data_IF_064671052365
#
_entry.id   IF_064671052365
#
_cell.length_a   1.000
_cell.length_b   1.000
_cell.length_c   1.000
_cell.angle_alpha   90.00
_cell.angle_beta   90.00
_cell.angle_gamma   90.00
#
_symmetry.space_group_name_H-M   'P 1'
#
loop_
_entity.id
_entity.type
_entity.pdbx_description
1 polymer ?
#
# COMPACT_ATOMS: atom_id res chain seq x y z
N UNK A 1 -42.91 26.97 -55.38
CA UNK A 1 -41.77 27.29 -54.72
C UNK A 1 -41.40 26.03 -53.59
N UNK A 2 -40.64 25.10 -53.26
CA UNK A 2 -40.15 23.82 -52.93
C UNK A 2 -38.70 23.61 -52.80
N UNK A 3 -37.87 24.88 -52.43
CA UNK A 3 -36.32 24.30 -51.67
C UNK A 3 -36.44 23.22 -50.57
N UNK A 4 -36.46 22.03 -50.69
CA UNK A 4 -36.34 21.31 -50.06
C UNK A 4 -34.42 21.29 -49.22
N UNK A 5 -34.12 21.81 -47.74
CA UNK A 5 -33.09 22.10 -47.30
C UNK A 5 -32.22 20.68 -48.05
N UNK A 6 -30.88 20.82 -48.39
CA UNK A 6 -29.66 19.82 -48.79
C UNK A 6 -29.33 19.12 -47.23
N UNK A 7 -29.50 18.37 -46.93
CA UNK A 7 -29.43 17.57 -45.71
C UNK A 7 -27.86 17.05 -45.88
N UNK A 8 -27.19 18.21 -45.52
CA UNK A 8 -25.54 17.86 -44.90
C UNK A 8 -24.98 16.54 -44.42
N UNK A 9 -25.09 15.84 -45.28
CA UNK A 9 -24.71 14.26 -44.66
C UNK A 9 -23.40 14.56 -44.07
N UNK A 10 -22.82 14.09 -42.99
CA UNK A 10 -21.82 14.01 -41.73
C UNK A 10 -20.71 13.16 -43.17
N UNK A 11 -19.70 13.84 -43.38
CA UNK A 11 -18.42 12.83 -44.03
C UNK A 11 -18.37 12.05 -43.30
N UNK A 12 -17.83 10.35 -43.84
CA UNK A 12 -17.29 9.41 -42.85
C UNK A 12 -16.04 9.07 -42.04
N UNK A 13 -15.62 10.63 -42.30
CA UNK A 13 -14.25 10.30 -41.18
C UNK A 13 -14.89 11.59 -39.73
N UNK A 14 -15.92 12.34 -40.02
CA UNK A 14 -16.76 13.23 -39.01
C UNK A 14 -17.55 12.25 -38.47
N UNK A 15 -18.46 10.88 -39.02
CA UNK A 15 -19.00 9.64 -38.55
C UNK A 15 -17.98 9.39 -37.65
N UNK A 16 -16.59 9.10 -37.58
CA UNK A 16 -16.02 7.59 -37.44
C UNK A 16 -15.27 8.75 -36.36
N UNK A 17 -15.28 9.97 -36.01
CA UNK A 17 -14.49 10.83 -34.69
C UNK A 17 -16.11 10.87 -34.11
N UNK A 18 -17.06 10.66 -34.23
CA UNK A 18 -18.19 10.70 -33.42
C UNK A 18 -18.08 9.32 -32.86
N UNK A 19 -18.16 8.48 -33.78
CA UNK A 19 -18.15 6.92 -32.82
C UNK A 19 -16.76 6.91 -31.97
N UNK A 20 -16.03 7.37 -32.41
CA UNK A 20 -14.75 6.97 -31.52
C UNK A 20 -14.56 7.76 -30.19
N UNK A 21 -15.27 9.34 -30.20
CA UNK A 21 -16.35 10.15 -28.82
C UNK A 21 -17.02 9.35 -27.83
N UNK A 22 -17.88 8.62 -28.76
CA UNK A 22 -19.26 8.25 -27.62
C UNK A 22 -18.47 6.83 -26.83
N UNK A 23 -17.56 5.62 -27.60
CA UNK A 23 -17.20 4.92 -26.89
C UNK A 23 -16.06 5.14 -25.80
N UNK A 24 -15.57 6.04 -26.05
CA UNK A 24 -14.48 6.97 -25.56
C UNK A 24 -15.08 7.12 -23.71
N UNK A 25 -16.41 8.41 -24.31
CA UNK A 25 -17.28 8.93 -23.19
C UNK A 25 -17.63 7.64 -22.44
N UNK A 26 -18.07 6.52 -23.21
CA UNK A 26 -18.96 5.62 -22.33
C UNK A 26 -18.29 4.33 -21.54
N UNK A 27 -16.57 4.70 -22.20
CA UNK A 27 -15.72 3.94 -21.37
C UNK A 27 -15.31 4.77 -19.84
N UNK A 28 -15.31 5.76 -20.61
CA UNK A 28 -14.87 7.02 -18.96
C UNK A 28 -16.18 7.28 -17.90
N UNK A 29 -17.22 7.31 -18.17
CA UNK A 29 -18.69 7.16 -17.47
C UNK A 29 -18.70 5.24 -16.76
N UNK A 30 -18.33 4.30 -17.16
CA UNK A 30 -18.25 3.21 -16.91
C UNK A 30 -17.21 2.98 -15.79
N UNK A 31 -16.13 3.54 -16.25
CA UNK A 31 -15.05 3.19 -15.11
C UNK A 31 -15.49 4.32 -13.83
N UNK A 32 -15.55 5.44 -14.15
CA UNK A 32 -15.53 6.78 -13.45
C UNK A 32 -16.95 5.99 -12.27
N UNK A 33 -17.98 6.07 -13.00
CA UNK A 33 -19.36 4.81 -12.21
C UNK A 33 -18.67 4.28 -10.97
N UNK A 34 -18.22 2.75 -11.54
CA UNK A 34 -17.62 1.93 -10.97
C UNK A 34 -16.47 2.33 -9.48
N UNK A 35 -15.62 3.79 -10.44
CA UNK A 35 -14.51 4.07 -9.28
C UNK A 35 -15.18 4.50 -7.90
N UNK A 36 -16.61 5.59 -8.70
CA UNK A 36 -16.88 5.87 -7.63
C UNK A 36 -18.13 5.24 -6.54
N UNK A 37 -18.50 4.38 -6.50
CA UNK A 37 -19.28 3.04 -6.20
C UNK A 37 -18.00 2.53 -5.05
N UNK A 38 -16.95 2.07 -5.46
CA UNK A 38 -16.19 1.61 -4.51
C UNK A 38 -15.58 2.60 -3.44
N UNK A 39 -15.34 3.51 -4.00
CA UNK A 39 -15.21 5.33 -3.14
C UNK A 39 -16.07 5.11 -1.87
N UNK A 40 -17.27 4.57 -2.27
CA UNK A 40 -18.37 5.31 -1.46
C UNK A 40 -19.02 4.05 -0.36
N UNK A 41 -18.34 3.13 -0.58
CA UNK A 41 -18.61 1.86 -0.33
C UNK A 41 -17.58 1.51 1.25
N UNK A 42 -16.27 1.98 0.47
CA UNK A 42 -15.02 2.33 1.45
C UNK A 42 -15.02 3.18 2.21
N UNK A 43 -15.56 4.21 2.01
CA UNK A 43 -14.90 5.50 3.08
C UNK A 43 -15.05 5.50 4.08
N UNK A 44 -15.71 4.86 4.80
CA UNK A 44 -15.96 4.74 6.23
C UNK A 44 -14.78 3.99 6.61
N UNK A 45 -14.80 2.70 6.22
CA UNK A 45 -13.58 2.02 6.63
C UNK A 45 -12.10 2.65 6.03
N UNK A 46 -12.16 3.25 4.89
CA UNK A 46 -10.82 3.54 4.85
C UNK A 46 -10.48 5.23 5.55
N UNK A 47 -11.36 5.97 6.40
CA UNK A 47 -11.07 6.54 7.25
C UNK A 47 -10.72 6.06 8.66
N UNK A 48 -11.34 5.02 8.70
CA UNK A 48 -11.16 4.43 10.42
C UNK A 48 -9.39 3.73 10.04
N UNK A 49 -9.35 3.31 9.26
CA UNK A 49 -7.95 2.58 9.10
C UNK A 49 -7.23 3.64 9.05
N UNK A 50 -6.73 4.67 8.72
CA UNK A 50 -6.06 5.66 8.58
C UNK A 50 -6.38 6.46 9.72
N UNK A 51 -7.08 6.24 10.96
CA UNK A 51 -6.77 6.48 12.62
C UNK A 51 -6.44 5.67 12.71
N UNK A 52 -6.60 4.49 12.61
CA UNK A 52 -5.89 3.33 13.07
C UNK A 52 -4.41 3.67 12.98
N UNK A 53 -3.74 3.94 11.58
CA UNK A 53 -2.25 4.08 11.24
C UNK A 53 -1.84 4.99 11.77
N UNK A 54 -2.04 6.07 11.84
CA UNK A 54 -2.13 7.17 12.81
C UNK A 54 -1.76 7.30 14.06
N UNK A 55 -1.97 6.44 14.80
CA UNK A 55 -2.28 5.86 16.39
C UNK A 55 -3.25 6.91 16.80
N UNK A 56 -4.05 7.56 16.08
CA UNK A 56 -5.28 8.18 17.02
C UNK A 56 -6.68 7.65 17.35
N UNK A 57 -6.49 6.19 17.19
CA UNK A 57 -7.65 5.51 17.56
C UNK A 57 -7.09 3.99 17.87
N UNK A 58 -7.24 3.56 19.38
CA UNK A 58 -7.07 1.76 19.52
C UNK A 58 -7.24 1.18 18.34
N UNK A 59 -6.38 0.01 18.52
CA UNK A 59 -6.67 -0.94 17.33
C UNK A 59 -8.06 -1.39 17.49
N UNK A 60 -8.71 -2.15 16.33
CA UNK A 60 -9.65 -2.47 15.90
C UNK A 60 -10.12 -3.85 16.24
N UNK A 61 -10.91 -3.81 17.56
CA UNK A 61 -11.96 -4.98 17.72
C UNK A 61 -12.17 -6.28 16.90
N UNK A 62 -12.29 -6.99 16.89
CA UNK A 62 -12.52 -8.49 15.64
C UNK A 62 -14.21 -8.00 14.98
N UNK A 63 -15.31 -7.09 15.75
CA UNK A 63 -16.04 -6.88 14.73
C UNK A 63 -15.82 -5.40 13.75
N UNK A 64 -15.26 -4.52 14.05
CA UNK A 64 -14.54 -3.25 13.62
C UNK A 64 -13.86 -3.91 12.17
N UNK A 65 -13.13 -4.80 12.95
CA UNK A 65 -11.95 -5.27 11.53
C UNK A 65 -12.92 -6.18 10.78
N UNK A 66 -14.04 -6.89 11.07
CA UNK A 66 -14.94 -7.32 9.79
C UNK A 66 -15.77 -6.31 9.20
N UNK A 67 -16.21 -5.54 9.80
CA UNK A 67 -16.72 -4.60 9.33
C UNK A 67 -15.76 -3.79 8.11
N UNK A 68 -14.48 -3.75 8.41
CA UNK A 68 -13.68 -2.78 7.41
C UNK A 68 -13.50 -3.62 6.48
N UNK A 69 -12.83 -4.88 6.76
CA UNK A 69 -12.52 -5.71 5.67
C UNK A 69 -13.75 -6.14 4.51
N UNK A 70 -15.11 -6.59 5.02
CA UNK A 70 -16.11 -6.74 4.11
C UNK A 70 -16.40 -5.52 3.38
N UNK A 71 -16.05 -4.22 3.65
CA UNK A 71 -16.46 -2.99 2.59
C UNK A 71 -15.45 -2.76 1.76
N UNK A 72 -14.62 -3.13 2.49
CA UNK A 72 -13.21 -3.61 0.91
C UNK A 72 -13.27 -4.26 0.06
N UNK A 73 -13.84 -5.75 0.77
CA UNK A 73 -13.89 -6.53 -0.22
C UNK A 73 -14.77 -6.41 -1.21
N UNK A 74 -15.75 -5.27 -0.78
CA UNK A 74 -17.19 -5.30 -1.31
C UNK A 74 -16.83 -4.25 -2.05
N UNK A 75 -15.58 -2.98 -2.40
CA UNK A 75 -15.36 -2.04 -2.61
C UNK A 75 -14.81 -2.89 -4.09
N UNK A 76 -13.61 -4.11 -3.63
CA UNK A 76 -12.94 -4.35 -4.73
C UNK A 76 -14.04 -5.02 -5.48
N UNK A 77 -14.96 -5.55 -5.98
CA UNK A 77 -15.89 -6.13 -6.73
C UNK A 77 -16.23 -4.98 -7.99
N UNK A 78 -16.20 -3.61 -7.27
CA UNK A 78 -16.11 -2.61 -8.34
C UNK A 78 -14.92 -2.44 -8.80
N UNK A 79 -13.68 -2.22 -8.16
CA UNK A 79 -12.47 -2.17 -8.45
C UNK A 79 -11.75 -2.72 -8.36
N UNK A 80 -11.53 -4.12 -8.92
CA UNK A 80 -10.73 -5.28 -8.78
C UNK A 80 -9.09 -4.38 -8.20
N UNK A 81 -8.60 -4.29 -9.22
CA UNK A 81 -7.40 -4.01 -9.40
C UNK A 81 -6.96 -2.48 -8.49
N UNK A 82 -7.56 -2.23 -7.88
CA UNK A 82 -7.52 -0.82 -7.30
C UNK A 82 -6.17 -1.47 -6.18
N UNK A 83 -5.29 -0.59 -6.75
CA UNK A 83 -3.68 -0.55 -5.71
C UNK A 83 -4.20 -0.59 -4.21
N UNK A 84 -5.18 0.81 -4.03
CA UNK A 84 -4.93 1.44 -2.45
C UNK A 84 -5.99 0.09 -1.33
N UNK A 85 -7.38 -0.02 -1.96
CA UNK A 85 -7.89 -1.04 -1.22
C UNK A 85 -7.14 -2.35 -0.78
N UNK A 86 -6.42 -2.98 -2.10
CA UNK A 86 -5.43 -3.83 -1.55
C UNK A 86 -4.05 -3.62 -0.34
N UNK A 87 -4.10 -2.39 -0.85
CA UNK A 87 -2.72 -1.75 0.42
C UNK A 87 -3.54 -1.48 1.78
N UNK A 88 -5.15 -1.04 1.90
CA UNK A 88 -5.62 -1.48 3.07
C UNK A 88 -6.11 -2.61 3.57
N UNK A 89 -6.86 -3.44 2.94
CA UNK A 89 -6.47 -5.07 3.22
C UNK A 89 -5.36 -5.76 3.45
N UNK A 90 -4.01 -5.60 3.17
CA UNK A 90 -2.95 -5.66 3.58
C UNK A 90 -2.25 -5.70 4.66
N UNK A 91 -2.86 -4.59 5.21
CA UNK A 91 -2.39 -3.69 6.47
C UNK A 91 -3.41 -4.02 7.49
N UNK A 92 -5.10 -4.32 7.04
CA UNK A 92 -5.81 -4.71 8.16
C UNK A 92 -5.71 -6.08 8.36
N UNK A 93 -4.98 -7.11 7.67
CA UNK A 93 -4.72 -8.45 7.72
C UNK A 93 -3.20 -8.28 8.65
N UNK A 94 -2.68 -7.56 8.38
CA UNK A 94 -1.22 -7.77 9.50
C UNK A 94 -1.84 -7.00 10.62
N UNK A 95 -2.40 -6.22 10.86
CA UNK A 95 -3.21 -5.94 12.42
C UNK A 95 -4.06 -7.51 13.14
N UNK A 96 -4.72 -7.94 12.22
CA UNK A 96 -5.12 -9.31 12.33
C UNK A 96 -4.19 -9.99 13.06
N UNK A 97 -3.12 -10.22 12.23
CA UNK A 97 -1.99 -11.23 12.44
C UNK A 97 -1.29 -10.79 14.16
N UNK A 98 -0.97 -9.45 14.49
CA UNK A 98 -0.45 -9.36 15.48
C UNK A 98 -1.13 -9.08 16.95
N UNK A 99 -2.73 -9.30 16.71
CA UNK A 99 -4.30 -9.38 17.65
C UNK A 99 -3.75 -11.00 17.93
N UNK A 100 -3.27 -11.75 16.79
CA UNK A 100 -3.70 -13.20 16.75
C UNK A 100 -2.16 -14.26 17.30
N UNK A 101 -1.30 -13.69 17.99
CA UNK A 101 -0.44 -14.18 18.28
C UNK A 101 -0.26 -15.38 19.25
N UNK A 102 -1.34 -15.29 20.29
CA UNK A 102 -1.67 -16.41 20.88
C UNK A 102 -2.07 -17.75 20.29
N UNK A 103 -2.37 -17.58 18.75
CA UNK A 103 -2.94 -18.83 17.96
C UNK A 103 -2.18 -18.41 16.89
N UNK A 104 -0.94 -19.56 16.67
CA UNK A 104 0.55 -19.19 15.57
C UNK A 104 -0.29 -19.66 14.14
N UNK A 105 -1.19 -20.30 14.11
CA UNK A 105 -1.99 -21.19 12.81
C UNK A 105 -2.98 -19.67 12.27
N UNK A 106 -3.69 -19.06 13.28
CA UNK A 106 -4.52 -18.12 13.03
C UNK A 106 -3.39 -16.76 12.37
N UNK A 107 -2.02 -16.43 12.99
CA UNK A 107 -1.06 -15.39 12.72
C UNK A 107 -0.56 -16.17 11.40
N UNK A 108 -0.26 -16.99 11.25
CA UNK A 108 0.21 -17.05 10.10
C UNK A 108 -0.64 -16.99 8.78
N UNK A 109 -1.66 -17.38 8.68
CA UNK A 109 -3.11 -17.10 7.75
C UNK A 109 -3.16 -15.53 7.58
N UNK A 110 -3.13 -15.04 8.66
CA UNK A 110 -3.63 -13.79 8.58
C UNK A 110 -2.48 -12.70 8.01
N UNK A 111 -1.03 -13.26 8.52
CA UNK A 111 0.41 -12.59 7.37
C UNK A 111 0.16 -13.23 6.15
N UNK A 112 0.09 -14.60 5.93
CA UNK A 112 0.02 -14.96 4.00
C UNK A 112 -1.40 -13.99 3.43
N UNK A 113 -2.55 -14.02 4.05
CA UNK A 113 -3.09 -12.75 3.22
C UNK A 113 -2.94 -11.39 3.45
N UNK A 114 -2.08 -10.91 4.12
CA UNK A 114 -1.32 -9.65 4.05
C UNK A 114 -0.39 -9.82 2.91
N UNK A 115 0.76 -10.22 2.90
CA UNK A 115 1.48 -10.94 2.17
C UNK A 115 1.03 -10.46 0.32
N UNK A 116 0.00 -11.61 0.38
CA UNK A 116 -0.80 -11.43 -0.75
C UNK A 116 -1.46 -10.57 -1.23
N UNK A 117 -2.43 -9.38 -0.37
CA UNK A 117 -2.89 -8.49 -0.92
C UNK A 117 -1.84 -6.97 -0.85
N UNK A 118 -0.30 -6.89 -0.14
CA UNK A 118 0.55 -6.19 -0.54
C UNK A 118 1.20 -6.55 -2.05
N UNK A 119 1.09 -7.95 -2.68
CA UNK A 119 1.51 -8.21 -3.77
C UNK A 119 1.07 -7.95 -4.86
N UNK A 120 -0.18 -7.77 -4.69
CA UNK A 120 -1.84 -7.10 -5.56
C UNK A 120 -1.56 -5.52 -5.15
N UNK A 121 -1.26 -5.01 -4.47
CA UNK A 121 -0.97 -3.21 -4.74
C UNK A 121 0.26 -3.06 -5.15
N UNK A 122 1.48 -3.96 -5.18
CA UNK A 122 2.87 -3.55 -5.30
C UNK A 122 2.79 -3.58 -6.97
N UNK A 123 2.08 -4.48 -7.77
CA UNK A 123 2.13 -5.01 -9.09
C UNK A 123 1.56 -3.37 -10.04
N UNK A 124 0.20 -3.19 -9.07
CA UNK A 124 -0.93 -1.66 -9.69
C UNK A 124 -0.26 -0.96 -9.04
N UNK A 125 0.58 -0.93 -7.87
CA UNK A 125 1.46 0.32 -8.01
C UNK A 125 3.49 0.48 -7.80
N UNK A 126 4.00 0.23 -8.74
CA UNK A 126 5.75 -0.08 -9.14
C UNK A 126 6.50 0.66 -7.96
N UNK A 127 5.99 1.86 -7.62
CA UNK A 127 6.78 3.17 -7.48
C UNK A 127 6.11 3.58 -5.71
N UNK A 128 4.93 2.71 -5.30
CA UNK A 128 4.31 3.25 -3.80
C UNK A 128 5.63 2.46 -2.96
N UNK A 129 6.00 3.49 -2.05
CA UNK A 129 7.15 3.15 -1.08
C UNK A 129 6.50 2.53 0.12
N UNK A 130 5.11 2.95 0.85
CA UNK A 130 4.48 2.45 1.57
C UNK A 130 4.22 0.95 1.08
N UNK A 131 3.63 0.88 -0.15
CA UNK A 131 3.10 -0.70 0.08
C UNK A 131 4.50 -2.04 -0.50
N UNK A 132 5.68 -1.48 -0.71
CA UNK A 132 6.89 -2.25 -0.63
C UNK A 132 6.90 -2.35 0.65
N UNK A 133 7.08 -1.63 2.03
CA UNK A 133 7.68 -1.19 3.10
C UNK A 133 6.78 -1.89 3.70
N UNK A 134 5.80 -1.98 3.44
CA UNK A 134 4.49 -2.57 4.07
C UNK A 134 4.65 -3.86 3.80
N UNK A 135 4.88 -4.48 2.28
CA UNK A 135 4.71 -6.24 1.66
C UNK A 135 6.33 -6.69 2.80
N UNK A 136 7.45 -5.48 2.62
CA UNK A 136 8.29 -6.16 3.26
C UNK A 136 8.76 -6.27 4.80
N UNK A 137 7.39 -5.70 5.46
CA UNK A 137 7.26 -5.79 6.90
C UNK A 137 6.41 -7.22 7.19
N UNK A 138 5.68 -7.30 6.14
CA UNK A 138 4.55 -8.65 6.28
C UNK A 138 5.01 -10.05 6.06
N UNK A 139 6.38 -10.07 4.81
CA UNK A 139 7.44 -11.10 4.54
C UNK A 139 7.89 -11.08 6.01
N UNK A 140 8.49 -10.71 6.87
CA UNK A 140 9.46 -10.12 8.18
C UNK A 140 8.40 -11.02 9.20
N UNK A 141 7.34 -10.66 9.25
CA UNK A 141 6.43 -11.50 10.30
C UNK A 141 6.51 -12.48 10.03
N UNK A 142 6.22 -13.07 8.58
CA UNK A 142 5.79 -14.18 8.10
C UNK A 142 6.92 -15.29 8.32
N UNK A 143 7.84 -14.83 8.05
CA UNK A 143 9.38 -15.30 7.64
C UNK A 143 9.29 -16.22 6.65
N UNK A 144 10.21 -16.95 6.36
CA UNK A 144 10.44 -17.90 5.10
C UNK A 144 10.75 -17.64 3.52
N UNK A 145 10.57 -16.38 3.17
CA UNK A 145 10.58 -15.89 2.07
C UNK A 145 11.65 -14.58 2.02
N UNK A 146 13.05 -14.84 2.67
CA UNK A 146 14.05 -13.51 2.60
C UNK A 146 14.56 -13.10 1.54
N UNK A 147 14.34 -13.48 0.15
CA UNK A 147 14.74 -12.77 -1.21
C UNK A 147 13.78 -12.05 -1.29
N UNK A 148 12.23 -12.02 -1.06
CA UNK A 148 11.74 -11.28 -1.52
C UNK A 148 11.53 -10.02 -0.23
N UNK A 149 12.04 -10.70 0.64
CA UNK A 149 11.30 -9.53 1.61
C UNK A 149 12.31 -8.31 1.46
N UNK A 150 13.74 -8.92 1.14
CA UNK A 150 14.85 -8.29 1.08
C UNK A 150 14.95 -7.34 -0.23
N UNK A 151 14.13 -7.62 -1.22
CA UNK A 151 13.99 -6.65 -2.58
C UNK A 151 13.01 -6.02 -2.16
N UNK A 152 11.53 -6.56 -1.75
CA UNK A 152 10.82 -5.46 -1.44
C UNK A 152 11.23 -3.67 -0.32
N UNK A 153 11.70 -4.31 0.64
CA UNK A 153 12.73 -3.71 1.19
C UNK A 153 13.87 -2.66 0.10
N UNK A 154 14.57 -2.85 -0.51
CA UNK A 154 15.29 -2.07 -1.19
C UNK A 154 14.39 -1.34 -2.51
N UNK A 155 12.97 -1.75 -2.52
CA UNK A 155 12.01 -1.34 -3.71
C UNK A 155 11.88 -0.19 -2.96
N UNK A 156 11.22 -0.27 -1.42
CA UNK A 156 10.78 0.62 -0.43
C UNK A 156 11.82 2.07 -0.20
N UNK A 157 13.08 1.79 -0.10
CA UNK A 157 14.07 1.89 -0.08
C UNK A 157 14.39 2.93 -1.05
N UNK A 158 14.64 2.62 -2.24
CA UNK A 158 14.64 3.58 -3.46
C UNK A 158 13.55 4.28 -4.03
N UNK A 159 12.42 4.38 -3.46
CA UNK A 159 11.52 5.04 -3.83
C UNK A 159 10.78 6.25 -2.37
N UNK A 160 11.59 5.51 -1.01
CA UNK A 160 10.93 6.24 -0.08
C UNK A 160 11.96 6.58 1.39
N UNK A 161 13.08 5.84 0.89
CA UNK A 161 13.88 6.72 2.20
C UNK A 161 13.90 7.93 2.94
N UNK A 162 13.15 8.69 2.15
CA UNK A 162 12.76 10.15 3.18
C UNK A 162 11.54 10.21 3.38
N UNK A 163 10.62 9.40 3.38
CA UNK A 163 9.37 9.13 4.16
C UNK A 163 9.39 8.95 5.18
N UNK A 164 9.21 9.16 6.69
CA UNK A 164 9.26 8.93 7.69
C UNK A 164 8.61 7.52 8.14
N UNK A 165 7.42 7.30 7.80
CA UNK A 165 7.00 6.12 8.09
C UNK A 165 7.48 4.81 7.41
N UNK A 166 7.94 4.99 5.92
CA UNK A 166 8.89 4.22 5.54
C UNK A 166 10.53 3.95 6.37
N UNK A 167 11.17 5.71 6.45
CA UNK A 167 12.45 5.25 7.41
C UNK A 167 12.36 4.50 8.61
N UNK A 168 10.85 4.39 9.11
CA UNK A 168 10.52 4.00 10.70
C UNK A 168 10.74 2.23 10.43
N UNK A 169 10.01 1.86 8.92
CA UNK A 169 10.13 0.43 9.33
C UNK A 169 11.22 0.00 8.17
N UNK A 170 12.12 0.50 7.95
CA UNK A 170 12.65 -0.11 7.43
C UNK A 170 14.19 -0.23 7.93
N UNK A 171 14.30 0.47 9.35
CA UNK A 171 15.05 0.72 10.20
C UNK A 171 14.47 -0.99 11.56
N UNK A 172 13.47 -0.73 11.60
CA UNK A 172 12.70 -1.74 12.05
C UNK A 172 13.51 -3.31 11.49
N UNK A 173 12.74 -3.46 10.63
CA UNK A 173 13.47 -4.94 9.53
C UNK A 173 14.93 -4.83 9.84
N UNK A 174 15.94 -3.80 9.63
CA UNK A 174 17.09 -4.04 8.82
C UNK A 174 18.15 -4.42 10.23
N UNK A 175 17.44 -3.13 11.27
CA UNK A 175 17.70 -3.68 12.63
C UNK A 175 18.05 -4.72 13.01
N UNK A 176 16.53 -5.72 13.06
CA UNK A 176 16.19 -6.55 13.90
C UNK A 176 16.69 -7.70 13.03
N UNK A 177 16.85 -7.68 11.50
CA UNK A 177 17.86 -8.56 10.80
C UNK A 177 19.16 -8.08 9.98
N UNK A 178 20.12 -7.22 11.20
CA UNK A 178 21.31 -7.00 10.55
C UNK A 178 22.14 -8.09 9.98
N UNK A 179 22.35 -8.66 10.49
CA UNK A 179 23.42 -10.16 9.89
C UNK A 179 23.21 -10.31 8.27
N UNK A 180 21.75 -10.44 8.35
CA UNK A 180 20.99 -10.68 6.61
C UNK A 180 21.03 -9.94 5.70
N UNK A 181 20.77 -8.44 6.17
CA UNK A 181 20.87 -7.61 5.24
C UNK A 181 21.85 -7.15 4.63
N UNK A 182 23.32 -7.77 5.12
CA UNK A 182 24.40 -7.37 4.57
C UNK A 182 25.09 -6.12 4.44
N UNK A 183 26.30 -5.67 3.95
CA UNK A 183 27.27 -4.81 3.85
C UNK A 183 26.48 -3.79 3.41
N UNK A 184 25.44 -3.99 2.29
CA UNK A 184 25.24 -3.00 1.06
C UNK A 184 23.95 -2.26 2.17
N UNK A 185 22.70 -2.92 2.29
CA UNK A 185 22.18 -2.52 2.92
C UNK A 185 22.20 -1.85 4.33
N UNK A 186 23.30 -2.75 5.26
CA UNK A 186 23.49 -1.99 6.38
C UNK A 186 24.13 -0.59 5.94
N UNK A 187 25.35 -0.30 5.26
CA UNK A 187 25.11 1.42 4.82
C UNK A 187 24.09 2.22 4.06
N UNK A 188 23.38 1.66 3.28
CA UNK A 188 22.24 2.62 3.28
C UNK A 188 21.37 2.77 4.50
N UNK A 189 21.19 1.83 5.72
CA UNK A 189 20.65 2.18 6.29
C UNK A 189 21.33 2.88 7.53
N UNK A 190 22.43 3.08 7.48
CA UNK A 190 23.22 4.22 8.06
C UNK A 190 23.07 5.25 7.36
N UNK A 191 23.14 5.32 6.36
CA UNK A 191 22.82 6.75 5.87
C UNK A 191 21.74 7.21 5.58
N UNK A 192 20.46 6.87 5.56
CA UNK A 192 19.46 7.24 5.36
C UNK A 192 19.02 7.49 7.22
N UNK A 193 19.68 7.10 8.13
CA UNK A 193 19.22 7.74 9.25
C UNK A 193 20.13 8.96 9.84
N UNK A 194 21.52 8.61 9.41
CA UNK A 194 22.47 9.80 9.70
C UNK A 194 21.86 11.17 8.83
N UNK A 195 21.34 10.79 7.79
CA UNK A 195 20.41 12.32 7.02
C UNK A 195 18.62 12.14 7.27
N UNK A 196 18.33 11.65 8.11
CA UNK A 196 17.39 11.86 8.90
C UNK A 196 16.76 13.05 8.88
N UNK A 197 15.89 14.02 8.87
CA UNK A 197 15.09 14.80 9.59
C UNK A 197 14.87 15.15 10.72
N UNK A 198 15.15 16.22 11.31
CA UNK A 198 15.42 16.04 12.81
C UNK A 198 14.19 15.07 13.77
N UNK A 199 13.07 15.04 13.17
CA UNK A 199 11.88 15.01 13.80
C UNK A 199 11.81 12.97 13.68
N UNK A 200 11.88 12.72 12.17
CA UNK A 200 12.15 11.29 12.25
C UNK A 200 13.53 10.67 12.63
N UNK A 201 14.57 11.12 12.82
CA UNK A 201 15.86 11.33 13.67
C UNK A 201 15.68 10.52 14.85
N UNK A 202 15.42 11.21 15.81
CA UNK A 202 14.48 11.05 16.99
C UNK A 202 14.08 9.43 17.22
N UNK A 203 12.90 8.75 16.30
CA UNK A 203 12.30 7.89 16.41
C UNK A 203 13.70 7.10 16.16
N UNK A 204 14.61 7.06 14.96
CA UNK A 204 14.97 6.15 14.18
C UNK A 204 16.67 6.00 15.02
N UNK A 205 16.38 6.97 16.03
CA UNK A 205 17.37 6.62 17.15
C UNK A 205 16.93 5.48 18.66
N UNK A 206 15.68 6.04 18.35
CA UNK A 206 15.12 5.32 19.24
C UNK A 206 14.88 3.88 18.87
N UNK A 207 15.10 3.58 17.97
CA UNK A 207 14.59 2.40 17.27
C UNK A 207 16.11 1.41 17.15
N UNK A 208 16.98 1.99 17.32
CA UNK A 208 18.23 1.25 16.93
C UNK A 208 19.05 1.19 18.26
N UNK A 209 18.37 2.05 19.48
CA UNK A 209 18.49 1.82 20.55
C UNK A 209 18.17 0.50 21.23
N UNK A 210 16.94 0.35 20.62
CA UNK A 210 16.35 -1.03 21.29
C UNK A 210 17.12 -1.93 20.60
N UNK A 211 17.52 -2.16 19.75
CA UNK A 211 18.30 -3.24 18.74
C UNK A 211 20.06 -3.36 19.32
N UNK A 212 20.35 -2.44 19.93
CA UNK A 212 21.76 -2.41 20.23
C UNK A 212 22.42 -2.02 19.44
N UNK A 213 22.28 -0.98 18.12
CA UNK A 213 23.00 -0.06 17.21
C UNK A 213 23.06 1.16 17.49
N UNK A 214 22.51 1.54 18.25
CA UNK A 214 23.46 3.47 18.67
C UNK A 214 25.23 3.42 18.18
N UNK A 215 26.05 2.71 17.98
CA UNK A 215 27.32 3.27 18.13
C UNK A 215 27.50 3.01 16.55
N UNK A 216 26.50 2.81 15.80
CA UNK A 216 26.53 2.82 14.39
C UNK A 216 26.45 4.10 13.89
N UNK A 217 25.71 4.85 14.57
CA UNK A 217 24.89 6.25 13.89
C UNK A 217 25.86 7.41 14.33
N UNK A 218 25.97 8.79 13.38
CA UNK A 218 26.39 9.70 14.15
C UNK A 218 25.61 10.11 15.46
N UNK A 219 26.24 10.75 16.47
CA UNK A 219 25.32 11.72 16.98
C UNK A 219 24.35 12.68 16.41
#
# INVERSE_FOLDING_TARGET
MNDAPNEASLGIGAQALIGLLLVASSASLYFGLRAALADAVSMQSRWQITQWQSGKSPLPNVIEWGAARNDLVAALHWTPNDPQLHEYLGYLYGLRATSSRAIPELEQAMLADSVSYFRQAVVNRPMSPYAWVNLSLALHLQGGQDEALWQAWERAWQYGNREAGVQRTLAEIGFARWKEAGTARQAKLIDMIDNARPHSKGDLLAIAKRFDKSALLKP
#
